data_IF_394794159967
#
_entry.id   IF_394794159967
#
_cell.length_a   1.000
_cell.length_b   1.000
_cell.length_c   1.000
_cell.angle_alpha   90.00
_cell.angle_beta   90.00
_cell.angle_gamma   90.00
#
_symmetry.space_group_name_H-M   'P 1'
#
loop_
_entity.id
_entity.type
_entity.pdbx_description
1 polymer ?
#
# COMPACT_ATOMS: atom_id res chain seq x y z
N UNK A 1 0.05 20.65 -25.47
CA UNK A 1 -0.08 18.68 -25.47
C UNK A 1 1.00 18.51 -24.41
N UNK A 2 2.09 18.93 -24.47
CA UNK A 2 3.29 18.47 -24.07
C UNK A 2 3.29 18.64 -22.21
N UNK A 3 2.22 19.78 -21.97
CA UNK A 3 2.28 19.72 -20.16
C UNK A 3 0.52 18.48 -19.94
N UNK A 4 -0.18 18.44 -21.28
CA UNK A 4 -0.67 17.02 -20.63
C UNK A 4 0.05 15.83 -20.36
N UNK A 5 0.92 15.62 -21.04
CA UNK A 5 1.63 14.74 -21.40
C UNK A 5 2.24 13.98 -20.11
N UNK A 6 2.95 15.54 -19.86
CA UNK A 6 3.66 15.55 -18.28
C UNK A 6 3.26 15.38 -17.17
N UNK A 7 1.61 16.21 -17.39
CA UNK A 7 0.85 15.61 -16.11
C UNK A 7 0.29 13.99 -15.93
N UNK A 8 -0.24 13.51 -17.76
CA UNK A 8 -0.26 12.12 -17.60
C UNK A 8 1.07 10.95 -16.45
N UNK A 9 2.23 11.38 -16.89
CA UNK A 9 2.97 10.68 -16.22
C UNK A 9 3.49 11.32 -14.92
N UNK A 10 2.85 11.98 -14.41
CA UNK A 10 3.36 12.61 -12.78
C UNK A 10 3.34 11.48 -12.12
N UNK A 11 2.04 11.28 -12.19
CA UNK A 11 2.12 9.80 -10.92
C UNK A 11 2.29 8.64 -12.08
N UNK A 12 2.85 7.90 -11.46
CA UNK A 12 3.39 6.52 -12.41
C UNK A 12 3.05 5.54 -10.65
N UNK A 13 3.44 5.95 -10.06
CA UNK A 13 3.39 4.67 -8.67
C UNK A 13 4.00 5.86 -7.13
N UNK A 14 3.82 5.46 -6.13
CA UNK A 14 4.33 5.35 -4.92
C UNK A 14 5.45 4.11 -4.48
N UNK A 15 6.75 4.26 -4.34
CA UNK A 15 7.20 2.75 -3.93
C UNK A 15 7.54 3.24 -2.51
N UNK A 16 7.54 1.58 -2.12
CA UNK A 16 8.47 1.54 -0.60
C UNK A 16 9.87 1.59 -1.01
N UNK A 17 10.80 2.65 -0.02
CA UNK A 17 12.03 2.49 -0.79
C UNK A 17 12.52 1.22 0.43
N UNK A 18 12.46 0.74 1.29
CA UNK A 18 13.09 0.15 1.98
C UNK A 18 12.55 -1.25 1.53
N UNK A 19 11.74 -1.49 1.15
CA UNK A 19 11.27 -3.10 0.66
C UNK A 19 12.37 -3.76 0.58
N UNK A 20 13.22 -3.83 -0.65
CA UNK A 20 13.97 -4.64 -1.24
C UNK A 20 15.35 -4.78 -0.15
N UNK A 21 15.61 -4.04 0.81
CA UNK A 21 17.06 -3.56 1.46
C UNK A 21 16.46 -4.24 2.63
N UNK A 22 15.20 -4.69 3.12
CA UNK A 22 14.64 -4.87 4.54
C UNK A 22 14.26 -6.25 4.28
N UNK A 23 13.73 -6.73 3.07
CA UNK A 23 12.91 -7.83 3.29
C UNK A 23 13.23 -8.59 1.85
N UNK A 24 12.88 -9.85 1.68
CA UNK A 24 12.65 -11.42 0.42
C UNK A 24 11.05 -11.21 0.46
N UNK A 25 10.75 -10.81 -0.72
CA UNK A 25 10.30 -10.61 -1.20
C UNK A 25 9.25 -12.37 -1.12
N UNK A 26 8.25 -12.88 -1.61
CA UNK A 26 7.94 -13.83 -1.61
C UNK A 26 6.85 -13.94 -2.45
N UNK A 27 5.73 -13.95 -2.17
CA UNK A 27 4.63 -13.27 -3.07
C UNK A 27 3.87 -12.17 -3.04
N UNK A 28 4.12 -11.56 -4.20
CA UNK A 28 2.93 -10.85 -4.31
C UNK A 28 1.64 -10.70 -4.67
N UNK A 29 0.84 -9.45 -4.30
CA UNK A 29 -1.03 -9.64 -4.41
C UNK A 29 -1.57 -8.74 -4.90
N UNK A 30 -2.00 -8.23 -5.80
CA UNK A 30 -3.05 -6.95 -6.23
C UNK A 30 -4.19 -6.55 -5.59
N UNK A 31 -4.24 -5.61 -4.66
CA UNK A 31 -5.20 -5.46 -4.14
C UNK A 31 -5.84 -4.43 -4.25
N UNK A 32 -7.29 -3.64 -4.26
CA UNK A 32 -8.04 -2.58 -4.45
C UNK A 32 -7.90 -1.62 -2.93
N UNK A 33 -8.32 -1.01 -2.73
CA UNK A 33 -7.87 -0.04 -1.34
C UNK A 33 -9.14 0.92 -1.31
N UNK A 34 -9.54 0.88 -0.06
CA UNK A 34 -10.85 1.76 -0.01
C UNK A 34 -10.40 2.85 0.84
N UNK A 35 -10.66 4.15 -0.52
CA UNK A 35 -10.15 5.50 -0.27
C UNK A 35 -11.04 6.32 -0.17
N UNK A 36 -10.81 7.59 0.60
CA UNK A 36 -11.58 8.82 0.22
C UNK A 36 -11.20 9.69 -0.55
N UNK A 37 -12.16 10.61 -1.45
CA UNK A 37 -11.97 11.53 -2.10
C UNK A 37 -10.59 12.24 -2.15
N UNK A 38 -10.64 12.74 -0.78
CA UNK A 38 -9.04 13.53 -0.85
C UNK A 38 -8.02 12.69 -0.40
N UNK A 39 -8.22 11.14 -0.70
CA UNK A 39 -6.69 10.59 -0.73
C UNK A 39 -6.71 10.01 -1.79
N UNK A 40 -7.93 9.89 -2.55
CA UNK A 40 -7.46 9.95 -3.97
C UNK A 40 -6.93 11.00 -4.91
N UNK A 41 -6.94 12.05 -4.34
CA UNK A 41 -6.37 13.15 -5.25
C UNK A 41 -4.77 13.87 -4.77
N UNK A 42 -4.44 13.41 -3.03
CA UNK A 42 -3.51 12.87 -2.78
C UNK A 42 -2.29 12.25 -3.77
N UNK A 43 -3.09 10.97 -3.71
CA UNK A 43 -2.54 9.65 -3.80
C UNK A 43 -1.92 10.01 -5.51
N UNK A 44 -2.73 10.50 -6.26
CA UNK A 44 -2.94 11.15 -8.03
C UNK A 44 -1.96 11.81 -8.03
N UNK A 45 -1.64 13.25 -6.86
CA UNK A 45 -0.19 14.09 -7.15
C UNK A 45 0.89 13.19 -6.29
N UNK A 46 0.99 12.31 -6.15
CA UNK A 46 1.99 11.75 -5.94
C UNK A 46 2.57 11.98 -4.29
N UNK A 47 1.66 12.23 -3.56
CA UNK A 47 1.47 12.86 -2.28
C UNK A 47 1.51 11.91 -1.12
N UNK A 48 2.24 10.92 -1.16
CA UNK A 48 2.01 9.53 -0.44
C UNK A 48 3.10 9.23 -0.14
N UNK A 49 3.25 8.10 1.30
CA UNK A 49 4.19 7.63 1.46
C UNK A 49 4.56 6.31 2.29
N UNK A 50 4.94 5.49 2.22
CA UNK A 50 4.21 3.73 2.59
C UNK A 50 5.59 2.97 2.87
N UNK A 51 6.79 3.80 2.99
CA UNK A 51 7.65 3.08 3.90
C UNK A 51 7.74 2.66 5.16
N UNK A 52 7.05 2.48 5.41
CA UNK A 52 6.90 1.89 6.89
C UNK A 52 5.40 1.25 6.82
N UNK A 53 4.31 0.99 5.33
CA UNK A 53 3.27 0.54 5.62
C UNK A 53 3.26 -0.66 5.34
N UNK A 54 1.97 -1.53 5.81
CA UNK A 54 1.94 -3.10 5.94
C UNK A 54 0.82 -3.48 6.13
N UNK A 55 0.37 -4.87 6.00
CA UNK A 55 -0.83 -5.18 6.04
C UNK A 55 -1.33 -6.24 7.37
N UNK A 56 -2.65 -6.29 7.94
CA UNK A 56 -2.56 -6.19 9.07
C UNK A 56 -4.02 -7.04 9.03
N UNK A 57 -4.13 -8.39 9.34
CA UNK A 57 -5.87 -9.00 9.59
C UNK A 57 -6.90 -8.77 10.81
N UNK A 58 -7.28 -8.22 10.74
CA UNK A 58 -8.24 -7.26 11.41
C UNK A 58 -9.89 -8.40 11.40
N UNK A 59 -10.50 -9.17 11.79
CA UNK A 59 -11.93 -10.06 11.79
C UNK A 59 -11.88 -10.22 10.38
N UNK A 60 -11.29 -10.78 9.78
CA UNK A 60 -11.20 -11.56 8.06
C UNK A 60 -11.16 -10.69 7.28
N UNK A 61 -10.71 -9.60 7.68
CA UNK A 61 -10.50 -8.41 6.10
C UNK A 61 -8.84 -7.70 6.97
N UNK A 62 -8.35 -7.68 5.55
CA UNK A 62 -7.33 -6.57 5.72
C UNK A 62 -6.88 -5.30 5.64
N UNK A 63 -6.10 -5.02 6.16
CA UNK A 63 -6.08 -3.64 6.53
C UNK A 63 -4.50 -2.77 6.08
N UNK A 64 -4.88 -2.07 5.42
CA UNK A 64 -3.07 -1.53 5.03
C UNK A 64 -2.78 -0.51 6.24
N UNK A 65 -2.01 -0.35 6.89
CA UNK A 65 -1.49 -0.22 8.57
C UNK A 65 -0.10 0.64 8.01
N UNK A 66 -0.15 2.15 8.66
CA UNK A 66 0.88 3.03 8.77
C UNK A 66 1.34 3.71 6.75
N UNK A 67 0.02 3.59 6.10
CA UNK A 67 0.73 4.74 4.94
C UNK A 67 0.69 5.74 5.24
N UNK A 68 1.21 6.85 4.62
CA UNK A 68 0.92 8.25 4.90
C UNK A 68 0.58 8.54 3.82
N UNK A 69 -0.77 9.45 3.50
CA UNK A 69 -1.42 10.10 2.83
C UNK A 69 -1.49 11.29 2.81
N UNK A 70 -0.92 12.24 2.56
CA UNK A 70 -1.05 14.02 2.25
C UNK A 70 -2.38 14.44 2.85
N UNK A 71 -2.73 15.62 3.75
CA UNK A 71 -3.68 15.83 3.38
C UNK A 71 -4.68 16.49 1.76
N UNK A 72 -5.34 16.84 1.34
CA UNK A 72 -5.62 17.18 0.44
C UNK A 72 -5.67 18.68 0.25
N UNK A 73 -4.75 19.57 -0.36
CA UNK A 73 -4.45 21.32 0.28
C UNK A 73 -6.46 22.15 -0.16
N UNK A 74 -6.76 21.63 -0.83
CA UNK A 74 -8.33 22.14 -1.51
C UNK A 74 -9.00 21.14 -0.64
N UNK A 75 -9.58 19.99 0.66
CA UNK A 75 -10.01 19.61 1.10
C UNK A 75 -10.96 20.07 1.98
N UNK A 76 -9.72 21.00 2.66
CA UNK A 76 -10.53 21.62 3.98
C UNK A 76 -10.98 20.81 5.17
N UNK A 77 -12.67 21.04 5.37
CA UNK A 77 -12.97 20.06 7.06
C UNK A 77 -13.55 19.10 6.41
N UNK A 78 -13.38 18.73 4.82
CA UNK A 78 -13.46 17.26 4.59
C UNK A 78 -12.22 16.45 4.63
N UNK A 79 -11.41 16.27 5.02
CA UNK A 79 -9.64 15.89 4.77
C UNK A 79 -9.83 14.87 5.77
N UNK A 80 -9.08 14.06 5.46
CA UNK A 80 -9.21 12.84 5.92
C UNK A 80 -7.84 12.70 6.65
N UNK A 81 -7.53 11.93 7.58
CA UNK A 81 -6.48 11.83 8.46
C UNK A 81 -5.55 11.01 7.88
N UNK A 82 -4.11 11.29 7.48
CA UNK A 82 -2.93 10.91 7.04
C UNK A 82 -2.65 9.58 7.20
N UNK A 83 -2.49 9.08 8.47
CA UNK A 83 -2.36 7.82 8.67
C UNK A 83 -3.38 6.70 9.10
N UNK A 84 -4.47 7.64 8.37
CA UNK A 84 -5.91 6.55 8.46
C UNK A 84 -5.73 4.86 8.07
N UNK A 85 -5.92 3.43 8.63
CA UNK A 85 -6.02 2.49 8.08
C UNK A 85 -7.46 2.51 7.17
N UNK A 86 -6.61 1.63 6.29
CA UNK A 86 -7.41 1.72 5.05
C UNK A 86 -8.06 0.09 4.43
N UNK A 87 -9.00 -0.32 4.25
CA UNK A 87 -9.21 -1.90 3.97
C UNK A 87 -9.17 -1.99 2.30
N UNK A 88 -7.79 -3.31 2.50
CA UNK A 88 -7.20 -3.61 1.24
C UNK A 88 -8.56 -4.63 0.39
N UNK A 89 -8.70 -4.77 -0.59
CA UNK A 89 -9.76 -5.63 -1.14
C UNK A 89 -9.17 -6.65 -2.04
N UNK A 90 -9.17 -7.80 -1.52
CA UNK A 90 -8.80 -9.29 -2.62
C UNK A 90 -9.56 -10.27 -2.60
N UNK A 91 -9.42 -10.99 -3.00
CA UNK A 91 -10.43 -11.96 -3.73
C UNK A 91 -10.40 -13.02 -2.41
N UNK A 92 -11.33 -13.86 -1.73
CA UNK A 92 -11.15 -14.63 -0.41
C UNK A 92 -10.32 -15.83 -0.83
N UNK A 93 -9.49 -16.24 -1.43
CA UNK A 93 -8.72 -17.38 -1.97
C UNK A 93 -7.36 -16.40 -1.48
N UNK A 94 -7.29 -15.40 -1.46
CA UNK A 94 -6.06 -14.44 -1.48
C UNK A 94 -5.65 -14.20 -0.04
N UNK A 95 -7.20 -13.88 0.24
CA UNK A 95 -7.59 -13.45 1.79
C UNK A 95 -7.09 -14.35 2.44
N UNK A 96 -7.47 -15.63 2.08
CA UNK A 96 -7.33 -16.84 3.39
C UNK A 96 -5.69 -17.08 3.06
N UNK A 97 -4.92 -16.96 2.47
CA UNK A 97 -3.38 -17.48 1.95
C UNK A 97 -2.74 -16.16 2.41
N UNK A 98 -3.15 -15.17 2.65
CA UNK A 98 -2.43 -14.17 3.67
C UNK A 98 -2.28 -14.70 5.20
N UNK A 99 -3.64 -14.71 4.93
CA UNK A 99 -4.04 -15.01 6.81
C UNK A 99 -3.27 -16.04 7.33
N UNK A 100 -3.42 -17.13 6.55
CA UNK A 100 -2.63 -18.67 6.98
C UNK A 100 -1.03 -18.03 7.46
N UNK A 101 -0.35 -17.19 5.98
CA UNK A 101 0.77 -17.36 6.09
C UNK A 101 1.42 -16.28 7.44
N UNK A 102 0.33 -15.38 7.67
CA UNK A 102 0.98 -14.77 8.53
C UNK A 102 0.22 -15.10 9.83
N UNK A 103 -0.79 -16.32 10.18
CA UNK A 103 -0.61 -16.69 11.54
C UNK A 103 0.18 -17.89 11.68
N UNK A 104 1.28 -18.46 10.93
CA UNK A 104 1.74 -19.76 11.07
C UNK A 104 3.21 -18.71 11.43
N UNK A 105 3.30 -17.09 11.27
CA UNK A 105 4.72 -16.37 11.78
C UNK A 105 5.84 -16.58 10.84
N UNK A 106 6.99 -15.39 11.36
CA UNK A 106 7.68 -15.52 10.63
C UNK A 106 7.43 -14.86 8.85
N UNK A 107 6.75 -14.34 8.94
CA UNK A 107 6.59 -13.36 7.51
C UNK A 107 6.07 -12.07 8.19
N UNK A 108 5.70 -11.37 7.05
CA UNK A 108 5.26 -10.27 7.07
C UNK A 108 4.35 -9.46 5.95
N UNK A 109 3.51 -8.72 5.94
CA UNK A 109 2.82 -8.27 4.53
C UNK A 109 3.01 -6.74 4.49
N UNK A 110 3.99 -6.80 3.08
CA UNK A 110 4.78 -5.16 3.14
C UNK A 110 3.70 -4.45 2.26
N UNK A 111 3.76 -3.47 1.87
CA UNK A 111 3.20 -2.45 0.92
C UNK A 111 4.72 -1.91 0.32
N UNK A 112 4.39 -2.87 -1.39
CA UNK A 112 5.67 -2.56 -1.93
C UNK A 112 4.76 -1.29 -2.71
N UNK A 113 3.75 -1.30 -3.56
CA UNK A 113 3.42 0.04 -3.85
C UNK A 113 2.31 1.12 -3.97
N UNK A 114 2.15 1.74 -4.77
CA UNK A 114 0.57 2.11 -4.46
C UNK A 114 0.84 2.56 -6.61
N UNK A 115 -0.30 2.33 -7.23
CA UNK A 115 -0.14 2.78 -8.58
C UNK A 115 -1.57 2.98 -9.19
N UNK A 116 -1.87 3.51 -10.18
CA UNK A 116 -3.05 3.97 -10.70
C UNK A 116 -2.95 2.56 -11.98
N UNK A 117 -4.35 2.43 -11.94
CA UNK A 117 -4.56 1.24 -12.98
C UNK A 117 -5.97 1.24 -13.38
N UNK A 118 -6.54 1.68 -14.33
CA UNK A 118 -7.64 2.18 -15.39
C UNK A 118 -7.78 3.03 -14.21
N UNK A 119 -7.63 4.17 -13.73
CA UNK A 119 -8.16 5.30 -12.98
C UNK A 119 -8.39 4.95 -11.47
N UNK A 120 -8.22 3.67 -11.57
CA UNK A 120 -7.77 3.09 -10.13
C UNK A 120 -6.86 3.27 -9.38
N UNK A 121 -6.65 3.63 -7.97
CA UNK A 121 -5.88 3.55 -6.77
C UNK A 121 -5.46 1.57 -6.78
N UNK A 122 -4.24 1.19 -6.95
CA UNK A 122 -4.12 -0.20 -6.31
C UNK A 122 -2.97 -0.40 -5.78
N UNK A 123 -3.05 -1.47 -4.66
CA UNK A 123 -1.38 -1.33 -3.84
C UNK A 123 -1.37 -2.76 -4.37
N UNK A 124 0.19 -3.14 -4.25
CA UNK A 124 0.93 -3.91 -4.06
C UNK A 124 1.49 -4.36 -2.93
N UNK A 125 0.97 -5.53 -2.56
CA UNK A 125 1.49 -6.21 -0.92
C UNK A 125 2.14 -7.45 -1.23
N UNK A 126 2.81 -7.85 -0.70
CA UNK A 126 3.87 -9.15 -0.84
C UNK A 126 4.06 -9.54 0.96
N UNK A 127 3.98 -11.06 0.45
CA UNK A 127 4.75 -11.58 1.82
C UNK A 127 6.26 -11.66 1.64
N UNK A 128 7.19 -11.36 2.97
CA UNK A 128 7.92 -11.14 3.10
C UNK A 128 8.63 -11.83 4.36
N UNK A 129 9.86 -11.52 4.30
CA UNK A 129 10.86 -12.26 5.05
C UNK A 129 11.60 -10.93 5.52
N UNK A 130 11.95 -11.21 6.96
CA UNK A 130 12.87 -10.04 7.06
C UNK A 130 14.26 -10.21 7.52
N UNK A 131 14.89 -9.42 6.32
CA UNK A 131 16.32 -9.84 6.32
C UNK A 131 17.43 -9.79 7.26
N UNK A 132 17.23 -9.67 8.37
CA UNK A 132 17.80 -9.03 9.63
C UNK A 132 17.60 -10.23 10.38
N UNK A 133 16.34 -11.19 10.39
CA UNK A 133 16.75 -12.27 11.08
C UNK A 133 17.27 -13.36 10.20
N UNK A 134 17.44 -13.58 8.69
CA UNK A 134 18.45 -14.38 8.31
C UNK A 134 20.14 -13.69 8.72
N UNK A 135 20.03 -12.71 8.45
CA UNK A 135 21.37 -12.71 8.96
C UNK A 135 22.15 -12.66 10.03
N UNK A 136 21.13 -12.85 11.00
CA UNK A 136 21.75 -12.95 12.63
C UNK A 136 22.30 -14.69 12.46
N UNK A 137 22.62 -15.12 11.62
CA UNK A 137 23.32 -16.45 11.96
C UNK A 137 24.73 -16.05 11.58
#
# INVERSE_FOLDING_TARGET
MAARAKDAKRFTEVRNSKARRDYFVETRFEAGVALKGTEVKSVRNGRAQINDAFGRMKNGELWMMNAHIDEYSFGNFANHQPKRSRKLLLKKSELRKIDQALSQGGKSLIVLRLYLKEALVKVEVALCIGKILYDKR
#
